data_IF_087687649501
#
_entry.id   IF_087687649501
#
_cell.length_a   1.000
_cell.length_b   1.000
_cell.length_c   1.000
_cell.angle_alpha   90.00
_cell.angle_beta   90.00
_cell.angle_gamma   90.00
#
_symmetry.space_group_name_H-M   'P 1'
#
loop_
_entity.id
_entity.type
_entity.pdbx_description
1 polymer ?
#
# COMPACT_ATOMS: atom_id res chain seq x y z
N UNK A 1 18.16 9.29 -12.61
CA UNK A 1 17.30 8.38 -12.34
C UNK A 1 18.04 6.96 -13.31
N UNK A 2 17.63 6.23 -12.66
CA UNK A 2 18.46 4.34 -12.91
C UNK A 2 17.51 4.15 -13.90
N UNK A 3 18.09 2.82 -14.47
CA UNK A 3 17.08 1.85 -15.65
C UNK A 3 17.82 0.93 -15.50
N UNK A 4 16.96 0.09 -15.50
CA UNK A 4 17.00 -1.57 -15.27
C UNK A 4 16.43 -2.07 -16.58
N UNK A 5 17.22 -3.09 -17.54
CA UNK A 5 15.65 -4.01 -18.23
C UNK A 5 15.30 -5.22 -17.72
N UNK A 6 13.66 -4.80 -18.11
CA UNK A 6 12.94 -5.65 -16.79
C UNK A 6 11.75 -6.09 -17.73
N UNK A 7 12.32 -7.03 -18.60
CA UNK A 7 11.01 -7.68 -19.72
C UNK A 7 10.19 -8.45 -19.36
N UNK A 8 10.37 -9.10 -17.72
CA UNK A 8 8.73 -9.52 -16.86
C UNK A 8 8.70 -8.60 -15.99
N UNK A 9 7.59 -8.85 -14.84
CA UNK A 9 7.26 -8.16 -13.62
C UNK A 9 8.45 -8.19 -12.73
N UNK A 10 8.66 -7.44 -11.89
CA UNK A 10 9.50 -7.89 -11.00
C UNK A 10 9.32 -7.93 -9.25
N UNK A 11 10.18 -8.06 -8.68
CA UNK A 11 9.88 -8.03 -7.15
C UNK A 11 10.73 -6.25 -6.51
N UNK A 12 10.20 -5.61 -6.15
CA UNK A 12 10.67 -3.92 -5.52
C UNK A 12 10.86 -4.03 -4.46
N UNK A 13 11.70 -3.95 -3.54
CA UNK A 13 11.72 -4.05 -2.42
C UNK A 13 12.36 -2.60 -2.04
N UNK A 14 12.29 -1.89 -0.78
CA UNK A 14 12.43 -0.52 -0.04
C UNK A 14 11.96 -0.45 1.00
N UNK A 15 13.44 0.18 1.84
CA UNK A 15 13.50 0.46 2.87
C UNK A 15 13.63 1.72 3.18
N UNK A 16 12.93 2.84 3.24
CA UNK A 16 12.84 4.22 3.23
C UNK A 16 12.82 4.68 4.63
N UNK A 17 13.05 5.53 5.41
CA UNK A 17 12.63 5.65 6.39
C UNK A 17 11.73 7.17 6.51
N UNK A 18 11.75 8.08 5.72
CA UNK A 18 10.68 9.08 5.67
C UNK A 18 10.48 9.41 3.91
N UNK A 19 9.64 10.05 3.94
CA UNK A 19 9.25 10.97 1.88
C UNK A 19 7.85 10.38 1.61
N UNK A 20 8.30 10.30 0.71
CA UNK A 20 7.06 10.06 -0.72
C UNK A 20 7.21 8.69 -1.58
N UNK A 21 6.54 7.83 -1.58
CA UNK A 21 7.01 6.74 -2.35
C UNK A 21 5.77 6.35 -3.30
N UNK A 22 6.64 6.82 -4.40
CA UNK A 22 5.70 6.29 -6.02
C UNK A 22 5.88 5.41 -7.01
N UNK A 23 4.91 4.23 -6.66
CA UNK A 23 5.50 3.12 -7.69
C UNK A 23 4.05 3.13 -9.23
N UNK A 24 4.47 2.99 -9.95
CA UNK A 24 3.94 3.39 -11.35
C UNK A 24 3.95 2.14 -12.31
N UNK A 25 3.06 1.02 -11.95
CA UNK A 25 2.60 0.24 -12.79
C UNK A 25 2.25 0.26 -14.22
N UNK A 26 3.09 0.02 -15.12
CA UNK A 26 2.51 0.31 -16.49
C UNK A 26 2.98 -1.02 -17.62
N UNK A 27 2.65 -0.98 -18.66
CA UNK A 27 2.50 -1.74 -19.59
C UNK A 27 4.21 -1.72 -20.53
N UNK A 28 5.31 -1.89 -19.42
CA UNK A 28 6.24 -1.01 -19.83
C UNK A 28 7.34 -2.66 -20.02
N UNK A 29 8.40 -2.59 -19.99
CA UNK A 29 9.74 -3.51 -20.47
C UNK A 29 10.94 -3.63 -19.60
N UNK A 30 11.06 -2.51 -18.77
CA UNK A 30 12.14 -1.43 -17.83
C UNK A 30 11.54 -0.89 -16.71
N UNK A 31 12.71 -1.10 -15.90
CA UNK A 31 11.83 -0.79 -14.61
C UNK A 31 13.05 0.74 -14.37
N UNK A 32 12.72 1.69 -13.85
CA UNK A 32 13.16 3.68 -13.43
C UNK A 32 12.93 3.88 -12.18
N UNK A 33 14.06 3.91 -11.63
CA UNK A 33 14.14 4.49 -10.40
C UNK A 33 14.68 5.98 -10.54
N UNK A 34 13.91 6.66 -9.88
CA UNK A 34 14.47 8.12 -9.27
C UNK A 34 14.17 8.35 -7.63
N UNK A 35 15.44 9.03 -7.14
CA UNK A 35 15.38 8.90 -5.94
C UNK A 35 15.93 10.64 -5.66
N UNK A 36 14.81 10.90 -5.08
CA UNK A 36 15.26 13.45 -4.92
C UNK A 36 15.10 13.34 -3.14
N UNK A 37 15.73 14.54 -3.31
CA UNK A 37 15.73 14.68 -1.57
C UNK A 37 14.18 15.36 -1.91
N UNK A 38 13.26 15.26 -0.34
CA UNK A 38 12.00 15.87 -0.87
C UNK A 38 11.80 17.03 -0.17
N UNK A 39 13.11 17.66 -0.16
CA UNK A 39 13.84 19.40 0.40
C UNK A 39 15.41 19.51 -0.15
N UNK A 40 15.37 20.11 -1.31
CA UNK A 40 17.07 20.51 -2.09
C UNK A 40 17.59 21.39 -1.03
N UNK A 41 16.57 22.24 -0.25
CA UNK A 41 17.38 23.23 0.43
C UNK A 41 17.69 22.43 1.84
N UNK A 42 17.48 21.71 2.28
CA UNK A 42 17.42 20.62 3.54
C UNK A 42 18.60 19.62 3.86
N UNK A 43 20.04 20.08 3.72
CA UNK A 43 20.95 19.01 3.62
C UNK A 43 20.96 17.40 4.32
N UNK A 44 19.80 17.56 5.10
CA UNK A 44 19.63 16.31 5.53
C UNK A 44 18.47 15.52 4.72
N UNK A 45 17.89 16.48 3.71
CA UNK A 45 17.03 15.48 2.67
C UNK A 45 17.64 15.05 1.41
N UNK A 46 18.93 16.31 1.07
CA UNK A 46 19.74 15.80 0.47
C UNK A 46 20.67 14.70 0.65
N UNK A 47 21.37 14.42 1.75
CA UNK A 47 21.84 13.23 2.57
C UNK A 47 21.64 12.11 1.91
N UNK A 48 20.31 12.04 2.81
CA UNK A 48 19.42 10.94 2.96
C UNK A 48 19.23 9.99 0.99
N UNK A 49 19.35 11.39 0.46
CA UNK A 49 19.15 11.00 -0.75
C UNK A 49 20.44 10.45 -2.23
N UNK A 50 21.52 10.59 -1.21
CA UNK A 50 23.22 10.45 -1.96
C UNK A 50 22.96 9.31 -1.02
N UNK A 51 22.41 9.36 -0.12
CA UNK A 51 22.94 7.77 0.89
C UNK A 51 22.00 6.26 0.63
N UNK A 52 21.00 6.66 -0.58
CA UNK A 52 19.94 5.83 -0.63
C UNK A 52 20.56 4.99 -1.95
N UNK A 53 20.89 4.02 -1.89
CA UNK A 53 21.60 2.74 -2.69
C UNK A 53 20.20 2.08 -3.79
N UNK A 54 20.45 2.23 -4.72
CA UNK A 54 19.51 0.86 -5.35
C UNK A 54 20.13 0.34 -6.49
N UNK A 55 19.79 -1.03 -6.06
CA UNK A 55 20.30 -1.78 -6.64
C UNK A 55 19.59 -3.21 -7.37
N UNK A 56 19.96 -3.59 -8.83
CA UNK A 56 18.78 -4.97 -9.20
C UNK A 56 19.91 -5.95 -9.79
N UNK A 57 19.41 -7.21 -8.97
CA UNK A 57 19.81 -8.69 -9.36
C UNK A 57 19.06 -9.67 -8.78
N UNK A 58 18.75 -10.14 -10.05
CA UNK A 58 18.15 -11.61 -9.79
C UNK A 58 16.64 -11.68 -9.67
N UNK A 59 16.23 -10.40 -10.64
CA UNK A 59 14.71 -9.99 -11.06
C UNK A 59 14.10 -8.95 -9.50
N UNK A 60 15.28 -8.44 -8.47
CA UNK A 60 14.77 -7.84 -7.54
C UNK A 60 15.14 -6.65 -7.34
N UNK A 61 14.52 -5.64 -7.55
CA UNK A 61 14.61 -4.02 -7.20
C UNK A 61 14.88 -3.28 -5.75
N UNK A 62 15.99 -3.84 -5.38
CA UNK A 62 16.25 -3.05 -3.99
C UNK A 62 16.54 -1.69 -3.78
N UNK A 63 15.69 -1.12 -2.80
CA UNK A 63 15.91 0.53 -2.71
C UNK A 63 16.19 0.55 -1.23
N UNK A 64 17.35 0.67 -0.79
CA UNK A 64 17.79 0.88 0.76
C UNK A 64 18.55 2.52 1.02
N UNK A 65 17.95 3.20 2.11
CA UNK A 65 18.30 4.54 2.50
C UNK A 65 19.33 4.01 3.49
N UNK A 66 20.70 4.21 3.57
CA UNK A 66 21.23 3.07 4.48
C UNK A 66 21.50 3.79 5.60
N UNK A 67 20.86 3.37 6.66
CA UNK A 67 20.87 3.91 8.18
C UNK A 67 22.42 4.33 9.03
N UNK A 68 22.43 5.54 9.11
CA UNK A 68 23.92 5.22 9.32
C UNK A 68 24.10 5.02 10.85
N UNK A 69 25.23 3.80 10.91
CA UNK A 69 26.12 3.35 11.51
C UNK A 69 26.20 3.90 13.20
N UNK A 70 25.77 5.01 13.59
CA UNK A 70 25.60 5.58 14.46
C UNK A 70 24.75 6.94 14.65
N UNK A 71 23.58 5.96 15.35
CA UNK A 71 22.58 6.63 15.92
C UNK A 71 22.55 7.69 16.99
N UNK A 72 23.52 8.55 17.06
CA UNK A 72 23.31 9.66 18.29
C UNK A 72 23.16 10.73 17.79
N UNK A 73 22.42 11.51 16.50
CA UNK A 73 22.44 12.20 15.86
C UNK A 73 21.41 12.31 14.42
N UNK A 74 20.11 12.66 14.95
CA UNK A 74 19.31 13.50 14.54
C UNK A 74 18.17 12.49 13.60
N UNK A 75 16.99 13.30 13.23
CA UNK A 75 16.00 12.79 12.24
C UNK A 75 16.19 12.34 11.12
N UNK A 76 16.36 11.10 10.57
CA UNK A 76 16.60 10.58 9.25
C UNK A 76 15.88 11.87 7.87
N UNK A 77 16.38 12.07 7.25
CA UNK A 77 16.25 13.07 5.83
C UNK A 77 14.92 12.19 5.30
N UNK A 78 14.18 13.15 4.24
CA UNK A 78 12.85 13.04 3.88
C UNK A 78 13.61 12.55 2.36
N UNK A 79 12.87 11.94 1.63
CA UNK A 79 13.00 11.29 0.40
C UNK A 79 11.78 10.95 -0.56
N UNK A 80 11.95 11.81 -2.26
CA UNK A 80 11.15 11.27 -2.62
C UNK A 80 11.66 10.32 -3.35
N UNK A 81 10.74 8.89 -3.98
CA UNK A 81 10.92 7.41 -4.50
C UNK A 81 10.15 7.32 -5.48
N UNK A 82 10.47 7.22 -6.76
CA UNK A 82 9.77 7.35 -7.78
C UNK A 82 10.33 5.92 -8.70
N UNK A 83 9.40 4.94 -8.66
CA UNK A 83 9.92 3.62 -9.36
C UNK A 83 9.14 3.49 -9.89
N UNK A 84 9.08 3.37 -11.79
CA UNK A 84 8.26 3.04 -12.49
C UNK A 84 8.86 1.69 -12.77
N UNK A 85 7.65 0.83 -13.05
CA UNK A 85 8.13 -0.98 -13.52
C UNK A 85 7.13 -1.47 -14.11
N UNK A 86 7.00 -2.45 -14.52
CA UNK A 86 6.32 -3.80 -15.40
C UNK A 86 5.14 -3.79 -14.33
N UNK A 87 3.65 -3.76 -14.96
CA UNK A 87 2.75 -4.17 -14.47
C UNK A 87 2.29 -5.43 -13.75
N UNK A 88 1.80 -5.70 -12.55
CA UNK A 88 1.99 -6.88 -12.03
C UNK A 88 3.16 -7.48 -11.30
N UNK A 89 4.01 -6.33 -11.33
CA UNK A 89 5.32 -6.24 -10.23
C UNK A 89 5.18 -6.31 -8.73
N UNK A 90 5.95 -7.06 -8.11
CA UNK A 90 5.24 -7.28 -6.68
C UNK A 90 6.25 -6.33 -6.02
N UNK A 91 5.39 -5.71 -4.93
CA UNK A 91 6.60 -4.43 -3.58
C UNK A 91 5.85 -5.37 -2.42
N UNK A 92 7.66 -4.93 -2.11
CA UNK A 92 7.53 -4.87 -0.32
C UNK A 92 8.16 -3.45 0.32
N UNK A 93 7.12 -2.83 0.73
CA UNK A 93 8.04 -1.62 1.20
C UNK A 93 8.06 -1.67 2.84
N UNK A 94 9.11 -1.04 3.18
CA UNK A 94 8.57 -0.50 4.72
C UNK A 94 9.21 1.03 4.92
N UNK A 95 8.64 1.70 5.83
CA UNK A 95 8.84 3.46 5.90
C UNK A 95 8.21 3.54 7.16
N UNK A 96 9.15 4.22 8.04
CA UNK A 96 8.18 4.99 9.42
C UNK A 96 7.84 6.22 9.17
N UNK A 97 8.03 6.98 8.30
CA UNK A 97 7.45 8.06 8.23
C UNK A 97 6.60 8.42 6.62
N UNK A 98 6.31 7.89 5.88
CA UNK A 98 6.16 8.02 4.36
C UNK A 98 4.99 7.87 3.70
N UNK A 99 3.93 8.68 3.04
CA UNK A 99 3.07 8.43 1.95
C UNK A 99 3.63 7.34 0.79
N UNK A 100 2.77 6.34 0.84
CA UNK A 100 2.68 5.64 -0.55
C UNK A 100 1.51 5.24 -1.42
N UNK A 101 1.96 6.03 -2.63
CA UNK A 101 1.32 5.93 -4.04
C UNK A 101 1.60 4.55 -4.95
N UNK A 102 0.82 4.13 -4.98
CA UNK A 102 0.37 2.68 -5.93
C UNK A 102 0.04 3.52 -7.22
N UNK A 103 0.28 3.68 -8.48
CA UNK A 103 -0.71 3.80 -9.61
C UNK A 103 -0.63 2.68 -10.73
N UNK A 104 -1.52 2.45 -11.35
CA UNK A 104 -1.65 1.33 -12.13
C UNK A 104 -1.71 0.00 -11.71
N UNK A 105 -1.76 -1.34 -11.89
CA UNK A 105 -1.56 -2.55 -11.99
C UNK A 105 -0.42 -3.78 -11.45
N UNK A 106 -0.70 -3.17 -10.28
CA UNK A 106 0.24 -3.78 -8.89
C UNK A 106 0.43 -5.21 -9.29
N UNK A 107 1.20 -6.12 -8.45
CA UNK A 107 0.57 -7.19 -8.06
C UNK A 107 0.48 -7.17 -6.75
N UNK A 108 1.11 -8.25 -5.92
CA UNK A 108 0.82 -8.16 -4.42
C UNK A 108 1.69 -7.14 -3.45
N UNK A 109 1.51 -6.21 -2.79
CA UNK A 109 1.85 -4.95 -2.33
C UNK A 109 1.97 -5.45 -0.71
N UNK A 110 3.06 -5.51 -0.38
CA UNK A 110 3.34 -5.39 1.76
C UNK A 110 3.94 -4.49 1.71
N UNK A 111 3.19 -3.75 2.53
CA UNK A 111 3.18 -2.46 3.20
C UNK A 111 3.21 -2.43 4.62
N UNK A 112 4.75 -1.49 5.05
CA UNK A 112 4.71 -1.89 6.87
C UNK A 112 5.15 -0.36 6.88
N UNK A 113 4.21 0.82 7.82
CA UNK A 113 4.30 1.90 7.69
C UNK A 113 3.93 1.84 9.21
N UNK A 114 4.58 3.39 9.88
CA UNK A 114 4.18 4.14 11.06
C UNK A 114 3.64 5.08 10.87
N UNK A 115 3.55 6.07 10.38
CA UNK A 115 3.13 7.25 9.98
C UNK A 115 2.76 7.22 7.97
N UNK A 116 1.57 7.68 8.05
CA UNK A 116 1.33 8.34 6.53
C UNK A 116 0.29 7.39 5.57
N UNK A 117 -0.19 8.17 4.52
CA UNK A 117 -1.14 7.68 3.89
C UNK A 117 -0.37 6.80 2.87
N UNK A 118 -1.93 5.36 2.48
CA UNK A 118 -1.45 4.72 1.49
C UNK A 118 -2.67 4.87 0.58
N UNK A 119 -2.29 4.83 -0.91
CA UNK A 119 -3.25 5.08 -2.01
C UNK A 119 -2.64 3.91 -3.34
N UNK A 120 -3.80 3.08 -3.19
CA UNK A 120 -3.26 2.13 -4.06
C UNK A 120 -4.24 1.99 -5.48
N UNK A 121 -3.95 2.32 -6.99
CA UNK A 121 -5.35 2.32 -7.45
C UNK A 121 -5.72 0.78 -8.10
N UNK A 122 -4.60 -0.07 -8.30
CA UNK A 122 -5.60 -1.56 -8.61
C UNK A 122 -4.09 -2.58 -8.24
N UNK A 123 -4.27 -3.48 -7.16
CA UNK A 123 -3.61 -4.33 -6.95
C UNK A 123 -4.05 -5.49 -6.80
N UNK A 124 -3.36 -6.83 -7.15
CA UNK A 124 -3.83 -8.08 -7.27
C UNK A 124 -4.06 -8.84 -6.18
N UNK A 125 -3.12 -8.14 -5.08
CA UNK A 125 -3.23 -8.94 -3.53
C UNK A 125 -2.98 -7.76 -2.19
N UNK A 126 -3.04 -7.49 -1.02
CA UNK A 126 -2.62 -6.44 -0.54
C UNK A 126 -2.19 -7.10 1.06
N UNK A 127 -0.97 -6.61 1.57
CA UNK A 127 -0.74 -6.67 3.13
C UNK A 127 -0.62 -5.48 3.45
N UNK A 128 -0.88 -4.89 4.24
CA UNK A 128 -0.68 -3.31 4.62
C UNK A 128 -0.76 -3.52 6.44
N UNK A 129 -0.01 -2.52 6.92
CA UNK A 129 0.09 -2.33 8.73
C UNK A 129 0.47 -1.08 8.38
N UNK A 130 -0.41 -0.14 9.31
CA UNK A 130 -0.21 0.89 9.89
C UNK A 130 -0.52 1.52 11.36
N UNK A 131 0.75 2.00 11.96
CA UNK A 131 0.16 2.05 12.95
C UNK A 131 -0.96 3.84 12.90
N UNK A 132 -0.85 4.76 12.13
CA UNK A 132 -1.25 5.84 12.13
C UNK A 132 -1.95 6.26 10.65
N UNK A 133 -2.90 6.34 9.63
CA UNK A 133 -2.96 6.59 8.79
C UNK A 133 -4.21 6.08 7.51
N UNK A 134 -4.56 6.76 6.92
CA UNK A 134 -5.47 6.51 6.20
C UNK A 134 -5.19 5.50 4.40
N UNK A 135 -6.08 4.52 4.65
CA UNK A 135 -5.84 3.70 3.68
C UNK A 135 -6.67 3.47 2.70
N UNK A 136 -6.83 3.28 1.55
CA UNK A 136 -7.23 3.35 -0.03
C UNK A 136 -6.79 2.69 -0.90
N UNK A 137 -7.75 1.60 -1.22
CA UNK A 137 -7.31 0.68 -2.36
C UNK A 137 -8.28 1.12 -3.60
N UNK A 138 -7.87 1.26 -4.56
CA UNK A 138 -8.96 1.37 -5.53
C UNK A 138 -10.01 -0.08 -6.05
N UNK A 139 -9.17 -0.68 -6.60
CA UNK A 139 -9.33 -2.05 -7.34
C UNK A 139 -8.85 -3.27 -6.95
N UNK A 140 -9.39 -3.90 -6.16
CA UNK A 140 -8.53 -5.12 -5.59
C UNK A 140 -9.02 -6.78 -6.17
N UNK A 141 -8.00 -7.20 -6.27
CA UNK A 141 -7.98 -8.45 -7.55
C UNK A 141 -8.38 -9.69 -6.83
N UNK A 142 -8.15 -9.99 -5.67
CA UNK A 142 -7.06 -11.01 -4.72
C UNK A 142 -7.55 -10.79 -3.25
N UNK A 143 -6.48 -11.33 -2.49
CA UNK A 143 -6.74 -11.35 -1.00
C UNK A 143 -6.49 -10.33 -0.41
N UNK A 144 -7.18 -9.64 0.85
CA UNK A 144 -6.38 -8.45 1.31
C UNK A 144 -6.34 -8.91 2.79
N UNK A 145 -5.52 -8.26 3.49
CA UNK A 145 -5.04 -8.18 4.79
C UNK A 145 -4.52 -6.63 5.02
N UNK A 146 -5.54 -6.17 5.38
CA UNK A 146 -5.10 -4.44 6.04
C UNK A 146 -5.23 -3.99 8.15
N UNK A 147 -4.24 -3.59 8.10
CA UNK A 147 -4.65 -2.88 9.93
C UNK A 147 -4.17 -2.09 9.85
N UNK A 148 -4.55 -0.95 10.17
CA UNK A 148 -4.07 0.45 10.88
C UNK A 148 -4.60 0.61 12.42
N UNK A 149 -4.16 1.27 13.42
CA UNK A 149 -4.33 2.10 14.63
C UNK A 149 -5.38 3.05 14.56
N UNK A 150 -5.00 3.45 14.04
CA UNK A 150 -5.74 5.13 13.52
C UNK A 150 -5.92 5.12 12.26
N UNK A 151 -7.13 5.53 11.50
CA UNK A 151 -7.05 5.75 10.33
C UNK A 151 -8.15 5.10 9.76
N UNK A 152 -9.20 5.96 8.34
CA UNK A 152 -10.06 4.46 7.79
C UNK A 152 -9.28 4.54 6.76
N UNK A 153 -10.13 2.78 6.34
CA UNK A 153 -9.74 1.99 5.65
C UNK A 153 -10.90 2.12 4.10
N UNK A 154 -10.80 2.34 3.47
CA UNK A 154 -11.30 2.54 1.88
C UNK A 154 -10.79 1.45 1.11
N UNK A 155 -11.68 0.24 0.63
CA UNK A 155 -11.85 -0.73 -0.62
C UNK A 155 -12.58 0.34 -1.43
N UNK A 156 -12.65 0.34 -2.93
CA UNK A 156 -13.70 0.85 -3.29
C UNK A 156 -14.41 -0.31 -4.58
N UNK A 157 -13.68 -1.09 -4.51
CA UNK A 157 -14.08 -2.23 -5.29
C UNK A 157 -13.45 -3.44 -4.85
N UNK A 158 -13.73 -4.74 -4.64
CA UNK A 158 -13.03 -5.83 -4.69
C UNK A 158 -13.68 -6.88 -5.36
N UNK A 159 -12.80 -7.78 -6.18
CA UNK A 159 -13.32 -8.38 -7.14
C UNK A 159 -13.76 -10.13 -6.38
N UNK A 160 -12.80 -10.57 -5.45
CA UNK A 160 -12.83 -12.02 -5.07
C UNK A 160 -11.61 -11.91 -3.70
N UNK A 161 -11.88 -13.68 -3.03
CA UNK A 161 -11.46 -13.82 -2.29
C UNK A 161 -11.59 -13.35 -0.82
N UNK A 162 -10.65 -13.29 0.55
CA UNK A 162 -10.88 -12.96 1.65
C UNK A 162 -10.10 -11.67 2.33
N UNK A 163 -10.79 -10.47 2.24
CA UNK A 163 -10.54 -9.13 2.71
C UNK A 163 -10.72 -9.36 4.61
N UNK A 164 -9.40 -8.80 4.95
CA UNK A 164 -9.47 -8.59 6.18
C UNK A 164 -9.24 -7.27 6.35
N UNK A 165 -10.18 -6.75 7.38
CA UNK A 165 -9.85 -5.01 7.46
C UNK A 165 -9.86 -4.63 9.31
N UNK A 166 -8.88 -4.20 9.48
CA UNK A 166 -8.93 -3.47 11.42
C UNK A 166 -8.45 -2.69 11.16
N UNK A 167 -9.54 -1.94 11.97
CA UNK A 167 -9.01 -0.68 12.72
C UNK A 167 -8.92 -0.63 14.04
N UNK A 168 -8.29 0.20 14.69
CA UNK A 168 -9.03 0.75 16.24
C UNK A 168 -10.09 1.94 15.99
N UNK A 169 -9.25 2.70 15.51
CA UNK A 169 -10.22 4.18 15.16
C UNK A 169 -10.22 4.43 14.15
N UNK A 170 -11.26 4.56 13.40
CA UNK A 170 -11.78 4.81 11.69
C UNK A 170 -13.30 4.25 11.06
N UNK A 171 -12.86 4.37 10.17
CA UNK A 171 -13.78 3.96 9.54
C UNK A 171 -13.74 2.56 8.40
N UNK A 172 -14.70 1.67 8.26
CA UNK A 172 -14.14 1.13 7.42
C UNK A 172 -14.94 1.24 5.97
N UNK A 173 -14.93 1.00 5.02
CA UNK A 173 -15.79 0.98 3.54
C UNK A 173 -15.12 0.07 2.61
N UNK A 174 -16.05 -0.88 2.35
CA UNK A 174 -15.64 -1.79 1.42
C UNK A 174 -16.81 -1.84 -0.04
N UNK A 175 -16.27 -1.93 -0.77
CA UNK A 175 -17.07 -2.16 -2.46
C UNK A 175 -16.90 -3.39 -2.97
N UNK A 176 -18.10 -4.27 -2.90
CA UNK A 176 -18.02 -5.45 -3.64
C UNK A 176 -18.08 -5.05 -5.43
N UNK A 177 -17.15 -5.76 -6.31
CA UNK A 177 -17.57 -5.63 -7.50
C UNK A 177 -18.89 -6.18 -8.24
N UNK A 178 -19.57 -5.12 -9.17
CA UNK A 178 -20.49 -5.85 -9.64
C UNK A 178 -20.84 -7.53 -10.12
N UNK A 179 -21.85 -8.17 -9.39
CA UNK A 179 -22.02 -9.33 -9.84
C UNK A 179 -21.43 -9.89 -8.77
N UNK A 180 -20.54 -9.67 -7.63
CA UNK A 180 -20.27 -10.74 -6.73
C UNK A 180 -21.22 -10.45 -5.80
N UNK A 181 -21.10 -11.94 -5.36
CA UNK A 181 -21.67 -12.21 -3.98
C UNK A 181 -20.61 -12.42 -2.78
N UNK A 182 -20.96 -11.20 -1.82
CA UNK A 182 -20.26 -11.15 -0.95
C UNK A 182 -20.43 -11.43 0.90
N UNK A 183 -19.85 -12.28 1.21
CA UNK A 183 -19.93 -12.05 2.99
C UNK A 183 -19.66 -11.43 3.76
N UNK A 184 -20.10 -10.94 4.46
CA UNK A 184 -19.86 -9.40 5.47
C UNK A 184 -19.71 -10.07 7.12
N UNK A 185 -18.68 -10.36 7.79
CA UNK A 185 -18.40 -10.86 8.88
C UNK A 185 -17.59 -8.91 9.27
N UNK A 186 -19.22 -8.42 9.82
CA UNK A 186 -18.47 -6.89 10.18
C UNK A 186 -18.51 -7.00 12.22
N UNK A 187 -17.75 -6.13 12.82
CA UNK A 187 -17.33 -5.76 14.27
C UNK A 187 -17.20 -4.08 14.60
N UNK A 188 -18.21 -3.95 14.85
CA UNK A 188 -17.87 -1.95 15.75
C UNK A 188 -18.37 -2.34 17.48
N UNK A 189 -17.01 -1.98 18.13
CA UNK A 189 -17.44 -1.38 19.64
C UNK A 189 -18.42 0.06 19.57
N UNK A 190 -17.86 0.73 18.75
CA UNK A 190 -19.06 2.26 18.93
C UNK A 190 -18.54 2.77 17.55
N UNK A 191 -20.19 2.49 16.92
CA UNK A 191 -20.13 2.68 15.36
C UNK A 191 -21.58 1.98 15.06
N UNK A 192 -21.93 2.08 13.96
CA UNK A 192 -23.12 2.16 12.96
C UNK A 192 -22.23 0.83 11.42
N UNK A 193 -23.31 -0.37 11.70
CA UNK A 193 -22.62 -1.32 10.85
C UNK A 193 -23.72 -0.74 9.26
N UNK A 194 -23.60 -0.64 8.09
CA UNK A 194 -24.21 -0.19 6.92
C UNK A 194 -23.89 -1.68 6.25
N UNK A 195 -24.61 -2.46 5.61
CA UNK A 195 -24.40 -3.41 4.70
C UNK A 195 -25.79 -3.49 3.60
N UNK A 196 -25.07 -2.78 2.41
CA UNK A 196 -26.04 -2.84 1.25
C UNK A 196 -25.30 -4.10 0.45
N UNK A 197 -24.82 -5.08 0.67
CA UNK A 197 -24.39 -5.89 -0.60
C UNK A 197 -25.43 -6.97 -0.99
N UNK A 198 -25.33 -6.89 -1.95
CA UNK A 198 -26.15 -7.92 -3.25
C UNK A 198 -25.45 -9.00 -3.43
N UNK A 199 -26.32 -10.48 -2.74
CA UNK A 199 -25.91 -11.34 -3.09
C UNK A 199 -26.32 -12.02 -4.33
N UNK A 200 -26.28 -12.75 -5.08
CA UNK A 200 -26.70 -13.59 -6.01
C UNK A 200 -26.91 -15.40 -5.31
N UNK A 201 -27.94 -16.01 -5.35
CA UNK A 201 -27.71 -17.66 -4.92
C UNK A 201 -26.42 -18.05 -5.36
N UNK A 202 -25.64 -18.81 -4.09
CA UNK A 202 -24.36 -19.58 -4.70
C UNK A 202 -23.31 -18.72 -3.26
N UNK A 203 -22.20 -19.72 -3.44
CA UNK A 203 -20.98 -19.66 -2.47
C UNK A 203 -20.31 -18.09 -2.75
N UNK A 204 -20.21 -17.25 -1.65
CA UNK A 204 -19.37 -16.04 -1.92
C UNK A 204 -18.56 -16.00 -2.69
N UNK A 205 -17.96 -15.16 -3.64
CA UNK A 205 -16.63 -15.41 -3.74
C UNK A 205 -15.68 -14.07 -3.44
N UNK A 206 -16.53 -13.28 -2.43
CA UNK A 206 -15.73 -12.49 -1.62
C UNK A 206 -16.37 -12.51 -0.15
N UNK A 207 -15.27 -12.56 0.56
CA UNK A 207 -15.19 -12.53 1.92
C UNK A 207 -14.52 -11.70 2.65
N UNK A 208 -15.34 -10.66 3.60
CA UNK A 208 -15.46 -9.80 4.25
C UNK A 208 -15.45 -9.89 5.68
N UNK A 209 -13.99 -9.44 6.35
CA UNK A 209 -13.95 -9.31 7.40
C UNK A 209 -13.48 -8.27 8.13
N UNK A 210 -14.66 -7.11 8.80
CA UNK A 210 -13.81 -6.06 9.23
C UNK A 210 -14.18 -6.20 10.46
N UNK A 211 -13.84 -4.82 11.22
CA UNK A 211 -13.30 -4.83 12.89
C UNK A 211 -12.70 -3.87 12.87
N UNK A 212 -13.16 -2.67 13.66
CA UNK A 212 -13.51 -1.19 13.94
C UNK A 212 -13.31 -1.22 15.79
N UNK A 213 -12.96 -0.57 16.39
CA UNK A 213 -13.02 -0.73 17.80
C UNK A 213 -13.78 0.90 17.84
N UNK A 214 -13.38 1.93 17.11
CA UNK A 214 -14.52 3.31 16.99
C UNK A 214 -14.31 3.78 16.02
N UNK A 215 -15.43 3.77 15.06
CA UNK A 215 -15.96 4.02 13.65
C UNK A 215 -16.82 3.12 13.17
N UNK A 216 -17.52 4.05 12.16
CA UNK A 216 -18.85 2.64 11.02
C UNK A 216 -18.16 1.83 10.09
N UNK A 217 -18.62 1.09 9.77
CA UNK A 217 -18.59 -0.08 8.86
C UNK A 217 -19.62 -0.05 7.96
N UNK A 218 -19.18 0.53 6.43
CA UNK A 218 -20.17 0.21 5.23
C UNK A 218 -19.60 -0.48 4.23
N UNK A 219 -20.17 -1.68 4.07
CA UNK A 219 -20.00 -2.61 3.29
C UNK A 219 -21.56 -2.20 2.21
N UNK A 220 -20.73 -2.25 0.69
CA UNK A 220 -22.12 -2.15 -0.27
C UNK A 220 -21.54 -2.56 -1.86
N UNK A 221 -22.44 -3.15 -2.25
CA UNK A 221 -22.12 -3.68 -3.68
C UNK A 221 -22.23 -2.33 -4.75
N UNK A 222 -21.33 -2.66 -6.15
CA UNK A 222 -21.62 -1.53 -6.59
C UNK A 222 -22.48 -1.34 -8.03
#
# INVERSE_FOLDING_TARGET
MQKFDTPAPISAVLDIPAGHIRLIAADRTDATVEVLPADASKGRDVKAAEQTTVAYDDGVLRIETSRAKNRILGASGSIEVTVQLPAGSRVEAKAAAAEFRGVGRLGDVTFEGAQGSVKIDETAGVRLTLLAGDISVGRLGGPAEISTAKGDIRITEAVRGTVVLRTESGDVSVGAARGVSAALDAGTSHGRIDNTLKNTDGTPGLTIHATTAHGDIAARSL
#
